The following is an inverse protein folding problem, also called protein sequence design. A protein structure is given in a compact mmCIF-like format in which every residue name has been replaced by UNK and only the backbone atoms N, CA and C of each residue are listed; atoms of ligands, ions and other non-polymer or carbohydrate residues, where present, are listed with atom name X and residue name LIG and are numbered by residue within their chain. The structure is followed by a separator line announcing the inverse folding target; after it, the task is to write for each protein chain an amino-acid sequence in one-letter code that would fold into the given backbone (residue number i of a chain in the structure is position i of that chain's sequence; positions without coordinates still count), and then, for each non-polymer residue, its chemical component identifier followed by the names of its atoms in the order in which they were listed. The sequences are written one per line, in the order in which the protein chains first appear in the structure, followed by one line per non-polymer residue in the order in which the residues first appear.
data_IF_555822850700
#
_entry.id   IF_555822850700
#
_cell.length_a   1.000
_cell.length_b   1.000
_cell.length_c   1.000
_cell.angle_alpha   90.00
_cell.angle_beta   90.00
_cell.angle_gamma   90.00
#
_symmetry.space_group_name_H-M   'P 1'
#
loop_
_entity.id
_entity.type
_entity.pdbx_description
1 polymer ?
#
# COMPACT_ATOMS: atom_id res chain seq x y z
N UNK A 1 -19.97 29.11 -13.64
CA UNK A 1 -19.95 27.50 -13.65
C UNK A 1 -18.87 27.06 -13.82
N UNK A 2 -18.02 27.23 -14.99
CA UNK A 2 -16.44 26.47 -15.28
C UNK A 2 -14.96 26.91 -13.83
N UNK A 3 -15.52 27.80 -13.17
CA UNK A 3 -14.70 28.09 -12.10
C UNK A 3 -14.58 26.92 -11.27
N UNK A 4 -16.01 26.28 -10.74
CA UNK A 4 -16.10 25.43 -10.15
C UNK A 4 -15.83 24.45 -10.44
N UNK A 5 -15.62 23.59 -11.77
CA UNK A 5 -15.14 22.65 -12.40
C UNK A 5 -13.38 22.78 -11.79
N UNK A 6 -13.22 23.50 -12.02
CA UNK A 6 -11.24 23.74 -11.84
C UNK A 6 -11.01 23.40 -10.45
N UNK A 7 -11.84 24.18 -9.93
CA UNK A 7 -11.39 24.00 -8.51
C UNK A 7 -11.81 23.11 -7.49
N UNK A 8 -12.54 21.92 -8.23
CA UNK A 8 -12.94 20.63 -8.13
C UNK A 8 -12.00 19.93 -8.72
N UNK A 9 -11.54 19.91 -9.48
CA UNK A 9 -10.20 19.18 -10.46
C UNK A 9 -9.24 19.65 -9.83
N UNK A 10 -8.77 20.56 -9.30
CA UNK A 10 -7.42 21.13 -8.30
C UNK A 10 -7.17 19.92 -7.12
N UNK A 11 -8.64 19.82 -6.35
CA UNK A 11 -8.49 19.36 -5.31
C UNK A 11 -8.23 18.13 -5.45
N UNK A 12 -9.34 17.04 -6.71
CA UNK A 12 -9.46 15.86 -6.28
C UNK A 12 -7.40 15.81 -7.11
N UNK A 13 -7.38 16.21 -7.61
CA UNK A 13 -5.42 15.94 -8.12
C UNK A 13 -4.58 16.29 -7.24
N UNK A 14 -4.85 17.22 -6.13
CA UNK A 14 -4.12 17.15 -4.81
C UNK A 14 -4.34 16.07 -3.77
N UNK A 15 -5.24 15.62 -3.92
CA UNK A 15 -6.37 14.44 -2.76
C UNK A 15 -5.13 13.22 -3.66
N UNK A 16 -4.90 13.15 -4.68
CA UNK A 16 -4.35 11.95 -5.76
C UNK A 16 -3.11 12.31 -5.49
N UNK A 17 -2.24 13.29 -5.66
CA UNK A 17 -0.44 13.40 -4.94
C UNK A 17 -0.22 13.40 -3.45
N UNK A 18 -1.52 13.90 -2.71
CA UNK A 18 -1.19 13.01 -1.14
C UNK A 18 -1.52 11.54 -1.11
N UNK A 19 -1.89 10.55 -2.00
CA UNK A 19 -2.09 9.50 -2.17
C UNK A 19 -1.48 8.81 -1.53
N UNK A 20 -1.09 8.51 -0.59
CA UNK A 20 0.89 7.55 -0.84
C UNK A 20 0.30 6.45 -2.00
N UNK A 21 1.31 6.23 -2.48
CA UNK A 21 1.43 4.95 -4.29
C UNK A 21 1.25 3.95 -3.46
N UNK A 22 -0.18 3.54 -3.67
CA UNK A 22 -0.37 2.18 -2.89
C UNK A 22 0.20 0.94 -3.69
N UNK A 23 1.29 0.38 -3.67
CA UNK A 23 1.04 -1.16 -3.76
C UNK A 23 1.17 -1.33 -5.61
N UNK A 24 2.03 -0.55 -6.25
CA UNK A 24 2.21 -0.74 -7.81
C UNK A 24 3.44 -1.33 -7.94
N UNK A 25 4.56 -1.42 -6.71
CA UNK A 25 6.15 -1.82 -6.74
C UNK A 25 6.89 -3.18 -6.94
N UNK A 26 5.22 -4.08 -6.37
CA UNK A 26 5.44 -5.64 -5.52
C UNK A 26 5.58 -6.58 -6.24
N UNK A 27 4.78 -6.77 -7.70
CA UNK A 27 4.24 -8.03 -8.70
C UNK A 27 5.43 -8.16 -8.77
N UNK A 28 6.75 -7.96 -9.42
CA UNK A 28 7.78 -8.53 -10.44
C UNK A 28 9.05 -9.56 -9.72
N UNK A 29 9.24 -9.45 -8.46
CA UNK A 29 10.49 -10.49 -8.29
C UNK A 29 10.18 -10.96 -7.07
N UNK A 30 10.43 -12.44 -7.42
CA UNK A 30 9.61 -13.91 -6.36
C UNK A 30 10.46 -14.24 -5.06
N UNK A 31 10.99 -12.62 -4.35
CA UNK A 31 11.27 -12.95 -3.22
C UNK A 31 10.88 -10.72 -3.02
N UNK A 32 10.32 -10.76 -1.88
CA UNK A 32 10.28 -9.17 -1.79
C UNK A 32 11.54 -8.90 -1.34
N UNK A 33 12.08 -7.70 -2.07
CA UNK A 33 13.55 -7.19 -1.47
C UNK A 33 13.64 -6.53 -0.41
N UNK A 34 15.00 -6.97 0.44
CA UNK A 34 14.88 -5.91 1.59
C UNK A 34 15.04 -4.96 1.68
N UNK A 35 14.66 -3.74 2.49
CA UNK A 35 13.78 -4.57 4.07
C UNK A 35 12.51 -5.11 4.10
N UNK A 36 12.00 -5.23 3.16
CA UNK A 36 10.03 -5.15 2.54
C UNK A 36 9.60 -6.61 2.91
N UNK A 37 8.42 -6.71 3.50
CA UNK A 37 8.28 -8.12 3.92
C UNK A 37 7.02 -8.23 3.10
N UNK A 38 6.07 -9.57 2.95
CA UNK A 38 5.57 -9.87 1.93
C UNK A 38 4.66 -9.87 2.92
N UNK A 39 3.22 -9.52 2.25
CA UNK A 39 1.70 -9.49 3.32
C UNK A 39 0.67 -9.39 2.07
N UNK A 40 0.13 -10.37 1.59
CA UNK A 40 -1.30 -10.73 0.91
C UNK A 40 -0.83 -10.17 -0.63
N UNK A 41 0.09 -10.82 -1.12
CA UNK A 41 0.39 -10.61 -2.50
C UNK A 41 1.24 -9.05 -2.78
N UNK A 42 1.69 -8.20 -1.54
CA UNK A 42 1.98 -6.94 -1.95
C UNK A 42 3.54 -7.29 -0.81
N UNK A 43 4.64 -6.32 -1.03
CA UNK A 43 5.32 -6.20 0.32
C UNK A 43 4.81 -5.28 0.29
N UNK A 44 5.57 -4.65 1.93
CA UNK A 44 5.34 -3.74 2.36
C UNK A 44 6.45 -3.65 3.21
N UNK A 45 6.78 -2.09 3.84
CA UNK A 45 7.61 -1.60 4.99
C UNK A 45 7.38 -2.14 6.34
N UNK A 46 6.43 -2.31 7.02
CA UNK A 46 5.48 -2.30 8.06
C UNK A 46 4.26 -3.34 8.19
N UNK A 47 4.18 -4.40 8.16
CA UNK A 47 2.72 -5.16 8.60
C UNK A 47 1.27 -4.37 8.82
N UNK A 48 0.38 -4.25 8.11
CA UNK A 48 -0.39 -3.56 8.22
C UNK A 48 -1.37 -4.17 9.59
N UNK A 49 -2.50 -3.67 10.30
CA UNK A 49 -3.50 -3.92 11.48
C UNK A 49 -3.66 -5.44 11.08
N UNK A 50 -3.84 -5.97 11.74
CA UNK A 50 -4.66 -7.15 12.01
C UNK A 50 -3.10 -8.68 11.16
N UNK A 51 -2.61 -8.39 11.01
CA UNK A 51 -1.31 -9.09 10.18
C UNK A 51 -0.24 -9.03 11.48
N UNK A 52 0.76 -10.15 11.62
CA UNK A 52 1.51 -10.43 12.77
C UNK A 52 2.84 -10.77 11.96
N UNK A 53 3.86 -9.93 11.88
CA UNK A 53 4.98 -10.04 11.66
C UNK A 53 5.95 -11.55 12.10
N UNK A 54 6.54 -12.01 10.88
CA UNK A 54 7.26 -13.38 11.11
C UNK A 54 8.78 -13.19 10.24
N UNK A 55 9.34 -12.38 10.28
CA UNK A 55 10.11 -11.72 9.80
C UNK A 55 10.59 -10.86 8.20
N UNK A 56 10.28 -12.21 7.75
CA UNK A 56 10.36 -11.85 5.98
C UNK A 56 8.53 -11.29 5.39
N UNK A 57 7.93 -11.85 6.10
CA UNK A 57 6.27 -12.20 5.96
C UNK A 57 5.52 -11.68 6.86
N UNK A 58 4.20 -11.17 6.46
CA UNK A 58 3.02 -10.51 7.58
C UNK A 58 2.19 -12.24 7.10
N UNK A 59 1.74 -12.31 8.23
CA UNK A 59 0.59 -13.86 8.50
C UNK A 59 -0.34 -12.84 9.15
N UNK A 60 -1.70 -13.42 8.75
CA UNK A 60 -2.71 -12.84 9.08
C UNK A 60 -2.91 -13.24 10.56
N UNK A 61 -3.60 -12.25 11.70
CA UNK A 61 -3.69 -12.84 12.88
C UNK A 61 -4.53 -14.07 13.06
N UNK A 62 -5.91 -14.07 12.00
CA UNK A 62 -7.02 -14.88 11.87
C UNK A 62 -6.32 -16.61 11.79
N UNK A 63 -5.70 -16.33 10.60
CA UNK A 63 -5.04 -17.85 9.83
C UNK A 63 -3.82 -18.56 10.80
N UNK A 64 -3.33 -17.90 11.94
CA UNK A 64 -2.16 -18.23 12.65
C UNK A 64 -2.74 -18.95 13.70
N UNK A 65 -3.89 -19.31 13.27
CA UNK A 65 -4.73 -20.45 15.00
C UNK A 65 -5.07 -22.10 14.42
#
# INVERSE_FOLDING_TARGET
MTLGIILTAAVMIAVALLRPPALRAQQEESYCRPPLKFASGACVAQCPAGYEDRGRTCAFRSLSR
#
